data_IF_067311371344
#
_entry.id   IF_067311371344
#
_cell.length_a   1.000
_cell.length_b   1.000
_cell.length_c   1.000
_cell.angle_alpha   90.00
_cell.angle_beta   90.00
_cell.angle_gamma   90.00
#
_symmetry.space_group_name_H-M   'P 1'
#
loop_
_entity.id
_entity.type
_entity.pdbx_description
1 polymer ?
#
# COMPACT_ATOMS: atom_id res chain seq x y z
N UNK A 1 8.64 12.66 6.98
CA UNK A 1 7.98 13.68 6.25
C UNK A 1 7.97 13.80 4.45
N UNK A 2 6.75 14.17 4.41
CA UNK A 2 6.53 14.13 2.69
C UNK A 2 7.49 14.97 2.12
N UNK A 3 7.98 14.22 0.83
CA UNK A 3 8.57 15.71 0.14
C UNK A 3 7.56 16.21 -1.32
N UNK A 4 7.88 17.32 -1.04
CA UNK A 4 7.14 18.06 -2.09
C UNK A 4 7.27 17.58 -3.69
N UNK A 5 6.35 17.41 -4.41
CA UNK A 5 6.56 16.81 -5.84
C UNK A 5 5.64 18.16 -6.21
N UNK A 6 6.84 18.08 -7.70
CA UNK A 6 6.04 19.54 -8.83
C UNK A 6 5.13 18.08 -9.67
N UNK A 7 4.20 18.63 -10.62
CA UNK A 7 3.65 18.10 -11.62
C UNK A 7 3.27 18.91 -12.60
N UNK A 8 3.51 18.10 -14.16
CA UNK A 8 3.70 18.76 -15.37
C UNK A 8 3.03 18.18 -15.93
N UNK A 9 2.08 18.09 -17.35
CA UNK A 9 1.97 16.66 -17.81
C UNK A 9 1.29 15.32 -17.16
N UNK A 10 2.50 14.52 -17.83
CA UNK A 10 2.50 13.04 -17.07
C UNK A 10 3.67 12.90 -16.58
N UNK A 11 4.58 14.43 -15.99
CA UNK A 11 5.86 14.08 -15.28
C UNK A 11 5.50 14.61 -14.18
N UNK A 12 6.22 13.86 -12.85
CA UNK A 12 6.17 14.10 -11.71
C UNK A 12 7.93 14.32 -11.51
N UNK A 13 8.12 15.36 -10.59
CA UNK A 13 9.57 16.24 -10.14
C UNK A 13 9.78 16.46 -8.64
N UNK A 14 10.98 16.65 -8.00
CA UNK A 14 11.35 16.74 -6.87
C UNK A 14 11.32 18.00 -6.71
N UNK A 15 11.22 18.74 -5.42
CA UNK A 15 11.74 19.84 -4.67
C UNK A 15 12.28 19.85 -3.32
N UNK A 16 13.47 20.20 -3.69
CA UNK A 16 14.80 19.93 -2.54
C UNK A 16 15.62 21.43 -3.02
N UNK A 17 16.01 21.37 -1.52
CA UNK A 17 16.72 22.95 -1.05
C UNK A 17 18.43 22.77 -1.27
N UNK A 18 19.29 23.24 -1.91
CA UNK A 18 20.90 23.05 -1.83
C UNK A 18 20.80 23.94 -0.87
N UNK A 19 21.77 23.99 0.83
CA UNK A 19 21.64 25.09 1.62
C UNK A 19 23.31 25.71 1.05
N UNK A 20 24.28 24.41 0.47
CA UNK A 20 25.50 25.24 0.07
C UNK A 20 25.55 25.65 -1.20
N UNK A 21 24.45 25.62 -2.08
CA UNK A 21 24.28 26.75 -3.05
C UNK A 21 23.46 27.50 -2.98
N UNK A 22 22.52 27.44 -2.08
CA UNK A 22 21.37 28.44 -1.74
C UNK A 22 20.54 28.86 -2.62
N UNK A 23 20.50 27.54 -3.63
CA UNK A 23 19.15 27.34 -4.53
C UNK A 23 18.03 26.09 -4.52
N UNK A 24 17.03 26.46 -4.98
CA UNK A 24 15.82 24.96 -5.10
C UNK A 24 16.38 24.27 -5.98
N UNK A 25 16.74 23.16 -6.20
CA UNK A 25 16.66 21.75 -7.41
C UNK A 25 16.04 20.72 -7.57
N UNK A 26 15.80 20.10 -8.44
CA UNK A 26 15.09 18.54 -8.53
C UNK A 26 15.22 18.08 -9.74
N UNK A 27 14.58 17.28 -10.15
CA UNK A 27 14.82 15.89 -10.98
C UNK A 27 13.24 15.31 -11.36
N UNK A 28 12.99 15.09 -12.74
CA UNK A 28 12.37 14.63 -13.51
C UNK A 28 12.40 13.07 -12.71
N UNK A 29 11.39 12.70 -12.17
CA UNK A 29 11.02 11.23 -11.40
C UNK A 29 10.22 10.23 -12.51
N UNK A 30 10.68 8.90 -12.29
CA UNK A 30 10.14 7.44 -13.71
C UNK A 30 10.31 7.73 -14.73
N UNK A 31 11.28 8.55 -15.43
CA UNK A 31 12.11 8.36 -16.23
C UNK A 31 13.45 7.77 -16.57
N UNK A 32 13.94 7.22 -17.59
CA UNK A 32 15.14 6.57 -17.50
C UNK A 32 16.52 8.03 -17.47
N UNK A 33 16.12 9.14 -17.97
CA UNK A 33 17.14 10.06 -18.64
C UNK A 33 17.38 10.29 -17.01
N UNK A 34 18.49 11.24 -16.49
CA UNK A 34 18.76 12.24 -15.34
C UNK A 34 18.49 13.61 -16.10
N UNK A 35 17.40 14.27 -15.58
CA UNK A 35 16.93 15.40 -16.09
C UNK A 35 16.86 16.24 -14.54
N UNK A 36 17.78 17.12 -14.71
CA UNK A 36 18.39 18.44 -13.78
C UNK A 36 17.46 19.93 -13.94
N UNK A 37 16.81 20.19 -12.60
CA UNK A 37 16.16 21.51 -13.10
C UNK A 37 16.49 22.02 -11.21
N UNK A 38 16.57 23.63 -11.80
CA UNK A 38 16.96 24.52 -10.86
C UNK A 38 16.47 25.59 -10.59
N UNK A 39 16.24 26.67 -9.48
CA UNK A 39 15.48 28.27 -9.38
C UNK A 39 15.77 28.77 -8.39
N UNK A 40 15.70 29.92 -8.15
CA UNK A 40 16.21 30.66 -7.07
C UNK A 40 15.04 31.28 -6.23
N UNK A 41 13.68 30.85 -6.57
CA UNK A 41 12.46 30.67 -6.13
C UNK A 41 11.41 29.82 -6.42
N UNK A 42 10.69 29.67 -5.57
CA UNK A 42 9.59 27.88 -5.80
C UNK A 42 9.01 28.24 -7.46
N UNK A 43 8.91 29.85 -7.72
CA UNK A 43 8.42 30.17 -8.63
C UNK A 43 8.89 29.73 -10.26
N UNK A 44 10.22 29.73 -10.00
CA UNK A 44 11.26 29.95 -11.26
C UNK A 44 12.03 28.61 -10.79
N UNK A 45 11.74 27.86 -9.90
CA UNK A 45 12.34 26.31 -10.02
C UNK A 45 10.60 25.29 -10.54
N UNK A 46 9.59 25.78 -10.57
CA UNK A 46 8.51 25.04 -11.50
C UNK A 46 8.28 25.73 -13.06
N UNK A 47 8.72 26.97 -13.46
CA UNK A 47 9.00 27.00 -14.51
C UNK A 47 10.39 26.26 -15.29
N UNK A 48 11.17 26.28 -14.66
CA UNK A 48 12.28 25.42 -14.69
C UNK A 48 12.44 24.19 -15.38
N UNK A 49 11.57 23.12 -14.25
CA UNK A 49 10.73 22.03 -14.35
C UNK A 49 10.06 21.61 -15.56
N UNK A 50 9.01 23.18 -15.75
CA UNK A 50 7.69 23.34 -17.04
C UNK A 50 8.86 23.14 -18.23
N UNK A 51 10.18 23.82 -18.21
CA UNK A 51 10.62 23.90 -19.47
C UNK A 51 12.04 22.42 -19.73
N UNK A 52 12.22 21.87 -18.67
CA UNK A 52 13.12 20.62 -18.61
C UNK A 52 12.31 19.61 -19.09
N UNK A 53 11.18 19.87 -18.98
CA UNK A 53 9.73 18.65 -19.45
C UNK A 53 9.40 18.55 -21.02
N UNK A 54 9.44 20.34 -21.46
CA UNK A 54 9.35 20.61 -22.80
C UNK A 54 10.71 20.46 -23.77
N UNK A 55 11.67 20.68 -22.94
CA UNK A 55 12.98 20.23 -23.80
C UNK A 55 13.34 18.90 -24.06
N UNK A 56 13.09 18.13 -22.86
CA UNK A 56 13.27 16.50 -22.79
C UNK A 56 12.37 16.19 -24.40
N UNK A 57 11.25 16.00 -24.00
CA UNK A 57 10.08 15.99 -25.16
C UNK A 57 10.67 16.24 -27.17
N UNK A 58 11.03 17.08 -26.81
CA UNK A 58 11.65 17.51 -28.08
C UNK A 58 12.79 17.44 -28.49
N UNK A 59 13.89 17.06 -27.92
CA UNK A 59 15.30 16.31 -28.09
C UNK A 59 14.87 14.58 -28.33
N UNK A 60 13.25 14.44 -27.71
CA UNK A 60 12.84 12.85 -28.13
C UNK A 60 12.81 12.72 -29.86
N UNK A 61 11.52 13.71 -29.82
CA UNK A 61 11.67 13.70 -31.55
C UNK A 61 12.31 14.01 -32.45
N UNK A 62 13.15 14.90 -31.88
CA UNK A 62 14.87 15.06 -32.33
C UNK A 62 15.48 14.06 -32.77
N UNK A 63 15.96 12.87 -31.59
CA UNK A 63 16.25 12.06 -32.05
C UNK A 63 15.14 10.43 -32.55
N UNK A 64 14.19 10.78 -32.91
CA UNK A 64 13.55 10.12 -33.73
C UNK A 64 12.88 8.59 -32.51
N UNK A 65 13.23 8.67 -31.36
CA UNK A 65 12.67 7.98 -30.07
C UNK A 65 11.58 8.99 -29.43
N UNK A 66 10.29 7.97 -28.84
CA UNK A 66 9.33 8.45 -28.70
C UNK A 66 9.82 8.95 -27.15
N UNK A 67 9.45 9.76 -26.57
CA UNK A 67 9.60 10.39 -25.15
C UNK A 67 8.83 8.95 -24.27
N UNK A 68 9.83 8.86 -23.04
CA UNK A 68 9.38 7.60 -22.30
C UNK A 68 7.86 8.62 -21.55
N UNK A 69 7.08 7.37 -21.28
CA UNK A 69 5.88 8.31 -20.43
C UNK A 69 6.46 7.69 -19.20
N UNK A 70 6.06 8.43 -18.53
CA UNK A 70 6.68 7.88 -16.68
C UNK A 70 5.19 6.85 -16.62
N UNK A 71 5.63 5.75 -15.76
CA UNK A 71 4.48 4.70 -15.22
C UNK A 71 3.76 3.93 -16.46
N UNK A 72 4.37 3.15 -17.31
CA UNK A 72 3.89 2.55 -18.40
C UNK A 72 2.59 1.71 -18.04
N UNK A 73 2.60 1.45 -16.02
CA UNK A 73 2.00 0.10 -15.99
C UNK A 73 2.61 -1.15 -15.78
N UNK A 74 3.60 -1.49 -16.25
CA UNK A 74 4.44 -2.17 -16.42
C UNK A 74 5.15 -2.64 -14.80
N UNK A 75 5.09 -2.80 -13.78
CA UNK A 75 5.85 -2.84 -12.54
C UNK A 75 6.40 -4.35 -12.43
N UNK A 76 7.87 -4.48 -12.45
CA UNK A 76 8.25 -5.34 -12.42
C UNK A 76 8.95 -5.74 -10.91
N UNK A 77 8.51 -6.70 -9.94
CA UNK A 77 9.08 -6.47 -8.75
C UNK A 77 9.82 -7.69 -8.54
N UNK A 78 10.85 -7.94 -7.61
CA UNK A 78 11.49 -8.95 -7.24
C UNK A 78 11.22 -8.65 -5.35
N UNK A 79 10.52 -10.09 -5.12
CA UNK A 79 10.38 -10.18 -3.66
C UNK A 79 10.75 -11.52 -3.05
N UNK A 80 11.60 -11.43 -1.88
CA UNK A 80 11.51 -12.43 -0.88
C UNK A 80 11.08 -14.29 -1.37
N UNK A 81 11.12 -15.05 -1.65
CA UNK A 81 10.42 -16.64 -2.11
C UNK A 81 9.51 -16.62 -0.75
N UNK A 82 9.22 -16.63 0.19
CA UNK A 82 8.67 -16.71 0.81
C UNK A 82 7.22 -15.64 0.71
N UNK A 83 7.52 -14.05 0.27
CA UNK A 83 6.25 -13.46 -0.01
C UNK A 83 5.62 -13.69 -0.75
N UNK A 84 6.41 -14.29 -2.43
CA UNK A 84 6.30 -14.92 -3.39
C UNK A 84 5.15 -16.24 -3.31
N UNK A 85 5.57 -16.89 -2.23
CA UNK A 85 4.85 -18.26 -2.25
C UNK A 85 3.59 -17.86 -1.13
N UNK A 86 3.70 -16.86 -0.06
CA UNK A 86 2.28 -16.20 0.41
C UNK A 86 1.55 -15.83 -0.51
N UNK A 87 2.13 -14.99 -1.18
CA UNK A 87 1.33 -14.43 -2.35
C UNK A 87 0.04 -15.07 -3.51
N UNK A 88 1.25 -15.96 -3.48
CA UNK A 88 0.39 -17.15 -4.38
C UNK A 88 -0.50 -17.92 -4.18
N UNK A 89 -0.59 -18.25 -2.60
CA UNK A 89 -1.22 -18.96 -2.02
C UNK A 89 -2.54 -18.51 -1.65
N UNK A 90 -2.76 -17.08 -1.44
CA UNK A 90 -4.00 -16.04 -0.83
C UNK A 90 -4.35 -15.62 -2.51
N UNK A 91 -3.34 -15.50 -3.48
CA UNK A 91 -4.22 -15.88 -4.62
C UNK A 91 -5.49 -16.83 -5.01
N UNK A 92 -4.70 -17.89 -4.77
CA UNK A 92 -5.44 -19.26 -5.35
C UNK A 92 -6.41 -19.63 -4.28
N UNK A 93 -6.73 -18.70 -2.83
CA UNK A 93 -7.90 -19.35 -1.85
C UNK A 93 -8.59 -18.22 -2.27
N UNK A 94 -8.54 -16.88 -3.26
CA UNK A 94 -9.45 -15.97 -3.60
C UNK A 94 -9.74 -16.02 -4.70
N UNK A 95 -9.60 -17.52 -5.52
CA UNK A 95 -9.78 -17.83 -6.63
C UNK A 95 -9.21 -16.47 -8.02
N UNK A 96 -8.14 -15.83 -7.38
CA UNK A 96 -7.74 -14.95 -8.64
C UNK A 96 -6.21 -15.00 -8.75
N UNK A 97 -5.75 -14.13 -10.39
CA UNK A 97 -4.15 -14.53 -10.66
C UNK A 97 -3.85 -13.94 -9.73
N UNK A 98 -2.41 -14.04 -9.57
CA UNK A 98 -1.48 -12.97 -8.41
C UNK A 98 -1.07 -12.01 -8.82
N UNK A 99 -1.08 -11.14 -9.97
CA UNK A 99 -1.46 -10.16 -10.71
C UNK A 99 -2.50 -9.08 -9.86
N UNK A 100 -3.66 -9.49 -9.99
CA UNK A 100 -4.91 -9.17 -9.33
C UNK A 100 -4.99 -8.89 -7.97
N UNK A 101 -4.42 -9.87 -7.13
CA UNK A 101 -4.22 -9.83 -6.24
C UNK A 101 -3.11 -8.35 -5.73
N UNK A 102 -1.94 -8.49 -6.20
CA UNK A 102 -1.03 -7.70 -6.42
C UNK A 102 -1.44 -5.97 -6.58
N UNK A 103 -2.49 -6.20 -7.92
CA UNK A 103 -3.22 -4.65 -7.81
C UNK A 103 -4.37 -4.33 -6.45
N UNK A 104 -4.67 -5.10 -5.59
CA UNK A 104 -5.95 -4.83 -4.61
C UNK A 104 -5.02 -4.68 -3.85
N UNK A 105 -3.62 -5.17 -3.80
CA UNK A 105 -3.03 -4.68 -2.50
C UNK A 105 -2.35 -3.65 -2.69
N UNK A 106 -1.92 -3.29 -4.23
CA UNK A 106 -1.48 -1.16 -4.29
C UNK A 106 -2.81 -0.57 -3.80
N UNK A 107 -3.80 -0.99 -4.57
CA UNK A 107 -4.89 0.14 -4.30
C UNK A 107 -5.83 -0.12 -2.34
N UNK A 108 -5.45 -1.06 -2.02
CA UNK A 108 -5.31 -0.77 -0.82
C UNK A 108 -4.61 0.30 0.03
N UNK A 109 -3.54 -0.28 -0.32
CA UNK A 109 -2.04 0.67 0.15
C UNK A 109 -2.55 2.29 0.23
N UNK A 110 -3.01 2.57 -1.42
CA UNK A 110 -3.05 4.11 -2.04
C UNK A 110 -4.55 4.34 -1.33
N UNK A 111 -5.36 3.88 -1.28
CA UNK A 111 -6.73 4.36 -1.10
C UNK A 111 -6.21 4.45 0.82
N UNK A 112 -6.15 5.17 1.37
CA UNK A 112 -6.17 5.93 2.61
C UNK A 112 -7.22 5.68 3.44
N UNK A 113 -7.99 4.52 3.45
CA UNK A 113 -9.50 4.10 4.05
C UNK A 113 -9.26 4.01 5.73
N UNK A 114 -9.77 5.43 5.87
CA UNK A 114 -9.78 5.78 6.95
C UNK A 114 -10.90 4.98 7.70
N UNK A 115 -9.81 4.06 8.51
CA UNK A 115 -10.86 2.83 9.17
C UNK A 115 -12.36 3.09 9.94
N UNK A 116 -13.42 2.43 9.19
CA UNK A 116 -14.95 2.88 10.26
C UNK A 116 -14.67 1.58 11.03
N UNK A 117 -14.36 2.20 12.00
CA UNK A 117 -14.63 1.89 13.57
C UNK A 117 -16.11 1.31 13.76
N UNK A 118 -16.47 0.04 13.22
CA UNK A 118 -17.81 -0.65 13.36
C UNK A 118 -17.96 -0.81 14.99
N UNK A 119 -18.18 0.11 15.81
CA UNK A 119 -18.93 -0.32 17.44
C UNK A 119 -20.04 -1.41 17.32
N UNK A 120 -19.74 -2.22 17.84
CA UNK A 120 -21.19 -3.30 18.25
C UNK A 120 -21.23 -3.50 19.53
N UNK A 121 -22.12 -3.29 20.14
CA UNK A 121 -22.92 -3.54 21.40
C UNK A 121 -23.60 -5.23 21.33
N UNK A 122 -22.46 -5.70 22.05
CA UNK A 122 -23.25 -7.10 22.41
C UNK A 122 -23.95 -7.50 23.77
N UNK A 123 -25.15 -7.35 23.76
CA UNK A 123 -26.13 -8.00 25.12
C UNK A 123 -25.95 -9.22 25.36
N UNK A 124 -25.65 -9.75 26.47
CA UNK A 124 -25.52 -11.12 26.85
C UNK A 124 -26.52 -11.18 27.94
N UNK A 125 -27.94 -11.68 27.78
CA UNK A 125 -28.51 -12.33 28.73
C UNK A 125 -28.22 -13.91 29.05
N UNK A 126 -27.51 -13.35 30.11
CA UNK A 126 -27.23 -14.82 31.40
C UNK A 126 -28.91 -15.07 32.28
N UNK A 127 -28.73 -16.50 31.24
CA UNK A 127 -30.36 -17.12 32.37
C UNK A 127 -29.60 -18.10 33.58
N UNK A 128 -29.38 -17.87 34.50
CA UNK A 128 -28.99 -18.30 35.77
C UNK A 128 -30.13 -19.26 35.82
N UNK A 129 -29.99 -20.67 36.06
CA UNK A 129 -30.41 -21.12 37.42
C UNK A 129 -29.95 -21.20 38.68
N UNK A 130 -30.20 -20.40 40.03
CA UNK A 130 -29.61 -20.63 40.84
C UNK A 130 -29.57 -22.27 41.29
N UNK A 131 -27.88 -22.37 41.41
CA UNK A 131 -27.55 -23.42 42.76
C UNK A 131 -26.04 -23.25 42.79
N UNK A 132 -25.91 -22.45 43.86
CA UNK A 132 -24.50 -21.94 44.34
C UNK A 132 -23.78 -22.71 44.70
N UNK A 133 -22.59 -23.25 43.59
CA UNK A 133 -21.35 -24.15 44.31
C UNK A 133 -20.18 -23.40 44.07
N UNK A 134 -19.87 -23.19 45.64
CA UNK A 134 -18.51 -22.17 45.54
C UNK A 134 -17.39 -23.09 45.03
N UNK A 135 -16.63 -22.58 44.17
CA UNK A 135 -15.61 -22.93 43.66
C UNK A 135 -14.33 -21.81 43.71
N UNK A 136 -13.32 -22.11 44.36
CA UNK A 136 -12.48 -21.65 44.90
C UNK A 136 -11.37 -21.16 43.60
N UNK A 137 -11.32 -20.24 42.81
CA UNK A 137 -10.78 -19.71 41.68
C UNK A 137 -9.15 -19.51 42.30
N UNK A 138 -8.44 -21.03 41.55
CA UNK A 138 -6.72 -20.85 41.70
C UNK A 138 -6.47 -20.06 40.73
N UNK A 139 -5.79 -18.86 40.17
CA UNK A 139 -5.50 -18.44 38.76
C UNK A 139 -4.64 -19.38 38.15
N UNK A 140 -4.59 -19.81 37.31
CA UNK A 140 -3.75 -21.03 36.19
C UNK A 140 -3.16 -20.60 35.38
N UNK A 141 -2.21 -20.11 35.30
CA UNK A 141 -1.55 -19.77 33.43
C UNK A 141 -1.92 -20.85 32.76
N UNK A 142 -2.89 -20.47 31.65
CA UNK A 142 -2.95 -21.31 30.29
C UNK A 142 -2.02 -21.83 29.56
N UNK A 143 -1.24 -22.51 28.68
CA UNK A 143 -0.59 -22.82 27.70
C UNK A 143 -1.17 -23.42 26.52
N UNK A 144 -1.40 -22.80 25.90
CA UNK A 144 -2.70 -23.79 24.40
C UNK A 144 -1.42 -24.40 23.76
N UNK A 145 -1.51 -26.26 24.04
CA UNK A 145 -0.97 -27.14 23.26
C UNK A 145 -1.47 -27.24 21.74
N UNK A 146 -0.84 -27.42 20.49
CA UNK A 146 -1.47 -27.86 19.43
C UNK A 146 -1.99 -29.16 19.03
N UNK A 147 -2.73 -29.36 20.29
CA UNK A 147 -3.61 -30.74 19.90
C UNK A 147 -5.46 -30.31 20.12
N UNK A 148 -5.45 -29.02 20.61
CA UNK A 148 -6.78 -28.77 20.24
C UNK A 148 -7.31 -28.03 18.95
N UNK A 149 -8.01 -29.30 18.15
CA UNK A 149 -8.66 -29.08 16.62
C UNK A 149 -10.10 -28.91 16.57
N UNK A 150 -10.41 -27.92 17.20
CA UNK A 150 -11.80 -27.33 17.43
C UNK A 150 -12.47 -28.34 16.04
N UNK A 151 -13.86 -28.50 16.37
CA UNK A 151 -14.68 -29.81 15.43
C UNK A 151 -16.19 -29.18 15.55
N UNK A 152 -16.86 -28.31 14.77
CA UNK A 152 -18.08 -28.25 14.55
C UNK A 152 -18.95 -29.62 15.16
N UNK A 153 -20.32 -28.88 16.20
CA UNK A 153 -20.67 -30.31 16.11
C UNK A 153 -21.75 -30.40 15.28
N UNK A 154 -22.03 -31.69 15.38
CA UNK A 154 -22.93 -31.83 14.25
C UNK A 154 -24.43 -31.63 14.61
N UNK A 155 -25.10 -31.54 14.25
CA UNK A 155 -26.89 -31.23 14.34
C UNK A 155 -27.35 -32.13 14.04
N UNK A 156 -27.64 -32.89 15.08
CA UNK A 156 -28.63 -34.35 14.88
C UNK A 156 -30.22 -33.68 15.56
N UNK A 157 -30.84 -32.72 14.22
CA UNK A 157 -32.55 -32.69 14.70
C UNK A 157 -33.01 -33.38 13.81
N UNK A 158 -33.76 -34.49 14.20
CA UNK A 158 -34.52 -35.68 14.04
C UNK A 158 -36.36 -34.54 13.59
N UNK A 159 -36.35 -34.42 12.75
CA UNK A 159 -38.12 -33.97 12.41
C UNK A 159 -39.09 -34.79 12.58
N UNK A 160 -40.00 -35.08 13.41
CA UNK A 160 -40.99 -35.62 13.57
C UNK A 160 -42.50 -34.64 13.30
#
# INVERSE_FOLDING_TARGET
MEKATLQYRNYVGTSEISYEDNVLYGKILFINDLITYEGDSPAELKLAFESAVEEYERRCIEHGVPAEKPCSGTFNVRVPPEIHRAANLKAARLGVPLNELVKLALSNFLDEKKVEVHHHSHNHFAEAPVATIEYEVSSGVYYETSENSWQPSQKNGTLQ
#
